data_IF_752879394759
#
_entry.id   IF_752879394759
#
_cell.length_a   1.000
_cell.length_b   1.000
_cell.length_c   1.000
_cell.angle_alpha   90.00
_cell.angle_beta   90.00
_cell.angle_gamma   90.00
#
_symmetry.space_group_name_H-M   'P 1'
#
loop_
_entity.id
_entity.type
_entity.pdbx_description
1 polymer ?
#
# COMPACT_ATOMS: atom_id res chain seq x y z
N UNK A 1 8.62 1.87 -33.02
CA UNK A 1 9.13 1.29 -31.10
C UNK A 1 8.70 0.12 -31.04
N UNK A 2 9.28 -0.86 -31.20
CA UNK A 2 8.34 -2.02 -31.16
C UNK A 2 8.62 -3.05 -29.69
N UNK A 3 7.89 -2.74 -29.24
CA UNK A 3 7.04 -3.77 -27.40
C UNK A 3 7.70 -4.49 -27.34
N UNK A 4 8.61 -4.31 -26.29
CA UNK A 4 9.87 -4.76 -25.72
C UNK A 4 9.24 -5.07 -24.11
N UNK A 5 7.67 -5.94 -24.17
CA UNK A 5 7.00 -5.76 -22.99
C UNK A 5 7.44 -7.23 -22.41
N UNK A 6 7.58 -7.31 -21.15
CA UNK A 6 7.71 -8.22 -20.27
C UNK A 6 7.81 -9.42 -20.41
N UNK A 7 8.39 -10.30 -20.84
CA UNK A 7 8.56 -11.50 -21.37
C UNK A 7 7.90 -12.74 -20.40
N UNK A 8 8.04 -12.34 -18.78
CA UNK A 8 7.78 -13.26 -18.22
C UNK A 8 6.63 -12.63 -16.57
N UNK A 9 5.73 -11.74 -16.78
CA UNK A 9 4.54 -11.48 -16.15
C UNK A 9 3.81 -12.40 -15.72
N UNK A 10 3.27 -12.70 -17.07
CA UNK A 10 2.20 -13.75 -17.22
C UNK A 10 2.70 -15.12 -16.57
N UNK A 11 1.99 -15.94 -15.63
CA UNK A 11 2.76 -17.40 -15.25
C UNK A 11 2.66 -18.01 -16.37
N UNK A 12 1.68 -18.03 -17.58
CA UNK A 12 1.62 -19.09 -18.72
C UNK A 12 3.16 -18.49 -19.82
N UNK A 13 3.74 -17.46 -19.81
CA UNK A 13 4.81 -16.78 -20.60
C UNK A 13 6.02 -17.69 -19.63
N UNK A 14 5.73 -17.59 -18.00
CA UNK A 14 7.12 -17.95 -17.41
C UNK A 14 7.06 -19.54 -17.94
N UNK A 15 6.13 -20.23 -17.53
CA UNK A 15 6.25 -21.78 -17.09
C UNK A 15 6.21 -22.02 -18.95
N UNK A 16 6.03 -21.33 -19.93
CA UNK A 16 6.61 -21.68 -21.18
C UNK A 16 7.91 -21.53 -21.44
N UNK A 17 8.65 -20.43 -20.82
CA UNK A 17 10.03 -20.41 -21.18
C UNK A 17 10.74 -21.14 -20.19
N UNK A 18 10.36 -21.45 -19.27
CA UNK A 18 10.92 -22.46 -18.16
C UNK A 18 10.78 -24.07 -19.05
N UNK A 19 10.31 -24.29 -19.34
CA UNK A 19 9.93 -25.77 -20.01
C UNK A 19 11.16 -25.49 -21.77
N UNK A 20 10.89 -24.53 -22.82
CA UNK A 20 12.08 -23.77 -23.73
C UNK A 20 13.15 -23.90 -23.36
N UNK A 21 13.82 -23.70 -22.08
CA UNK A 21 15.28 -23.43 -21.19
C UNK A 21 15.37 -25.01 -21.05
N UNK A 22 14.35 -25.48 -20.27
CA UNK A 22 14.79 -27.23 -19.77
C UNK A 22 14.76 -28.27 -21.23
N UNK A 23 14.21 -28.10 -22.43
CA UNK A 23 14.41 -28.25 -23.77
C UNK A 23 16.00 -28.45 -23.95
N UNK A 24 15.97 -26.62 -24.21
CA UNK A 24 17.54 -26.36 -24.39
C UNK A 24 18.52 -27.50 -23.96
N UNK A 25 18.35 -26.70 -22.57
CA UNK A 25 19.38 -28.19 -21.67
C UNK A 25 19.48 -29.32 -22.09
N UNK A 26 18.28 -29.90 -22.25
CA UNK A 26 18.13 -31.65 -22.30
C UNK A 26 18.83 -32.00 -23.51
N UNK A 27 18.37 -31.18 -24.71
CA UNK A 27 19.38 -31.07 -26.07
C UNK A 27 20.82 -31.19 -26.11
N UNK A 28 21.29 -29.95 -25.35
CA UNK A 28 22.27 -29.64 -25.04
C UNK A 28 23.17 -30.77 -24.33
N UNK A 29 22.54 -31.01 -23.51
CA UNK A 29 23.18 -32.32 -22.55
C UNK A 29 23.06 -33.93 -23.05
N UNK A 30 22.24 -33.65 -24.18
CA UNK A 30 22.17 -35.15 -24.87
C UNK A 30 23.64 -35.16 -26.00
N UNK A 31 23.76 -33.93 -26.99
CA UNK A 31 24.92 -33.79 -27.58
C UNK A 31 26.26 -33.93 -26.99
N UNK A 32 26.54 -33.03 -25.89
CA UNK A 32 27.64 -33.13 -24.93
C UNK A 32 27.79 -34.60 -24.71
N UNK A 33 26.88 -35.68 -24.03
CA UNK A 33 26.90 -37.02 -23.72
C UNK A 33 27.40 -38.05 -25.37
N UNK A 34 26.92 -37.76 -26.19
CA UNK A 34 27.21 -38.23 -27.24
C UNK A 34 28.30 -38.15 -27.85
N UNK A 35 29.15 -37.12 -27.82
CA UNK A 35 30.14 -36.49 -28.18
C UNK A 35 31.12 -36.95 -27.23
N UNK A 36 31.14 -37.28 -26.21
CA UNK A 36 32.26 -37.46 -24.92
C UNK A 36 32.04 -39.39 -25.05
N UNK A 37 30.99 -39.75 -25.24
CA UNK A 37 30.95 -41.11 -26.08
C UNK A 37 31.26 -41.51 -27.18
N UNK A 38 31.77 -40.81 -27.84
CA UNK A 38 32.16 -41.11 -29.26
C UNK A 38 33.93 -41.08 -29.32
N UNK A 39 34.17 -39.96 -28.55
CA UNK A 39 35.96 -39.17 -28.79
C UNK A 39 36.21 -40.33 -27.59
N UNK A 40 36.01 -40.49 -26.36
CA UNK A 40 37.03 -40.72 -25.07
C UNK A 40 36.79 -42.37 -24.78
N UNK A 41 35.48 -43.23 -25.32
CA UNK A 41 35.15 -44.71 -24.72
C UNK A 41 34.94 -44.47 -22.84
N UNK A 42 35.25 -42.63 -22.62
CA UNK A 42 35.29 -42.51 -21.14
C UNK A 42 33.93 -42.49 -20.40
N UNK A 43 32.89 -43.75 -19.85
CA UNK A 43 31.77 -43.49 -19.36
C UNK A 43 31.66 -41.88 -18.88
N UNK A 44 30.84 -41.37 -19.83
CA UNK A 44 30.53 -39.56 -18.69
C UNK A 44 29.86 -39.56 -17.38
N UNK A 45 29.91 -38.71 -16.61
CA UNK A 45 29.42 -39.25 -15.28
C UNK A 45 27.39 -39.74 -15.25
N UNK A 46 27.05 -40.35 -15.02
CA UNK A 46 25.93 -40.90 -15.11
C UNK A 46 25.04 -41.15 -13.35
N UNK A 47 24.15 -40.81 -13.89
CA UNK A 47 22.84 -40.86 -12.23
C UNK A 47 22.69 -42.33 -11.95
N UNK A 48 23.57 -43.22 -12.56
CA UNK A 48 23.49 -45.09 -12.26
C UNK A 48 24.53 -45.12 -11.50
N UNK A 49 25.82 -43.99 -11.68
CA UNK A 49 27.19 -44.71 -10.66
C UNK A 49 26.81 -44.52 -9.12
N UNK A 50 25.60 -43.93 -8.97
CA UNK A 50 25.13 -44.18 -7.20
C UNK A 50 24.54 -45.41 -6.85
N UNK A 51 24.35 -46.11 -8.17
CA UNK A 51 23.93 -47.49 -8.20
C UNK A 51 24.55 -48.65 -8.89
N UNK A 52 24.90 -49.79 -7.82
CA UNK A 52 26.15 -50.69 -7.91
C UNK A 52 25.41 -51.48 -8.92
N UNK A 53 24.10 -51.77 -9.00
CA UNK A 53 23.33 -52.69 -9.48
C UNK A 53 22.95 -53.00 -11.18
N UNK A 54 23.16 -51.72 -11.83
CA UNK A 54 23.26 -51.16 -13.38
C UNK A 54 24.40 -51.52 -13.41
N UNK A 55 24.61 -52.87 -14.50
CA UNK A 55 26.02 -53.32 -14.77
C UNK A 55 26.46 -52.22 -15.47
N UNK A 56 27.81 -51.77 -15.74
CA UNK A 56 28.77 -51.02 -16.11
C UNK A 56 28.71 -51.42 -17.67
N UNK A 57 28.12 -50.13 -18.43
CA UNK A 57 28.26 -50.10 -20.22
C UNK A 57 29.60 -51.04 -20.57
N UNK A 58 29.57 -52.20 -21.28
CA UNK A 58 30.84 -52.18 -21.51
C UNK A 58 31.13 -52.17 -23.04
N UNK A 59 30.33 -51.28 -24.18
CA UNK A 59 30.51 -50.55 -25.53
C UNK A 59 30.01 -49.27 -25.12
N UNK A 60 30.60 -48.64 -26.25
CA UNK A 60 29.84 -47.30 -26.43
C UNK A 60 28.15 -47.04 -26.89
N UNK A 61 27.82 -48.24 -27.74
CA UNK A 61 26.71 -47.96 -28.19
C UNK A 61 25.64 -48.56 -26.71
N UNK A 62 26.25 -49.36 -25.70
CA UNK A 62 25.56 -49.56 -24.83
C UNK A 62 25.29 -48.42 -24.35
N UNK A 63 26.27 -47.40 -24.10
CA UNK A 63 26.18 -46.08 -23.41
C UNK A 63 25.19 -45.10 -23.95
N UNK A 64 25.24 -45.01 -25.14
CA UNK A 64 24.42 -44.56 -26.62
C UNK A 64 23.01 -44.66 -26.05
N UNK A 65 22.95 -45.83 -25.58
CA UNK A 65 21.60 -46.64 -25.60
C UNK A 65 21.01 -46.03 -24.28
N UNK A 66 21.96 -45.83 -23.48
CA UNK A 66 21.42 -44.95 -22.00
C UNK A 66 21.32 -43.85 -22.04
N UNK A 67 21.57 -42.87 -22.85
CA UNK A 67 21.89 -41.11 -22.57
C UNK A 67 20.27 -41.08 -22.92
N UNK A 68 19.31 -41.05 -23.38
CA UNK A 68 18.34 -40.41 -23.19
C UNK A 68 17.24 -41.10 -21.69
N UNK A 69 17.84 -41.75 -21.46
CA UNK A 69 17.15 -42.02 -19.47
C UNK A 69 18.02 -41.23 -19.33
N UNK A 70 19.24 -41.21 -18.80
CA UNK A 70 20.10 -40.27 -17.67
C UNK A 70 19.68 -38.52 -18.28
N UNK A 71 19.74 -38.43 -19.42
CA UNK A 71 19.39 -37.29 -19.51
C UNK A 71 18.24 -36.63 -19.45
N UNK A 72 16.74 -37.74 -19.32
CA UNK A 72 15.73 -37.39 -18.91
C UNK A 72 15.51 -37.41 -17.21
N UNK A 73 16.66 -38.07 -16.32
CA UNK A 73 16.79 -38.27 -15.16
C UNK A 73 17.43 -36.91 -14.48
N UNK A 74 18.43 -36.38 -15.09
CA UNK A 74 18.83 -35.35 -14.96
C UNK A 74 17.81 -33.86 -15.18
N UNK A 75 17.22 -33.78 -16.24
CA UNK A 75 16.01 -33.25 -16.33
C UNK A 75 15.30 -33.01 -15.28
N UNK A 76 14.31 -33.73 -14.91
CA UNK A 76 13.71 -34.27 -13.75
C UNK A 76 13.93 -33.86 -12.37
N UNK A 77 15.97 -33.77 -12.12
CA UNK A 77 15.82 -33.42 -10.96
C UNK A 77 16.30 -31.94 -11.04
N UNK A 78 16.94 -31.25 -12.20
CA UNK A 78 17.00 -30.05 -12.45
C UNK A 78 15.26 -29.25 -11.78
N UNK A 79 14.41 -30.00 -13.05
CA UNK A 79 12.56 -29.61 -12.98
C UNK A 79 12.69 -29.50 -11.31
N UNK A 80 12.62 -30.43 -10.68
CA UNK A 80 12.21 -30.51 -8.96
C UNK A 80 12.84 -29.19 -8.31
N UNK A 81 13.89 -28.90 -8.76
CA UNK A 81 14.91 -27.68 -7.84
C UNK A 81 14.32 -26.38 -8.46
N UNK A 82 13.48 -26.39 -9.42
CA UNK A 82 12.66 -25.11 -9.78
C UNK A 82 11.45 -24.38 -8.48
N UNK A 83 11.97 -23.06 -7.83
CA UNK A 83 11.24 -22.37 -7.35
C UNK A 83 9.77 -22.20 -7.96
N UNK A 84 8.61 -22.82 -7.19
CA UNK A 84 7.23 -22.75 -7.90
C UNK A 84 6.33 -21.74 -7.79
N UNK A 85 6.77 -20.69 -8.51
CA UNK A 85 6.05 -19.35 -9.00
C UNK A 85 5.84 -19.21 -10.28
N UNK A 86 4.87 -20.45 -10.15
CA UNK A 86 4.37 -20.53 -11.89
C UNK A 86 2.61 -20.17 -11.97
N UNK A 87 2.29 -19.93 -10.76
CA UNK A 87 0.70 -19.53 -10.73
C UNK A 87 0.67 -17.65 -10.31
N UNK A 88 1.68 -17.17 -10.04
CA UNK A 88 1.48 -15.80 -9.36
C UNK A 88 1.29 -14.58 -10.83
N UNK A 89 0.55 -13.76 -10.61
CA UNK A 89 0.43 -13.22 -11.73
C UNK A 89 0.78 -11.39 -11.94
N UNK A 90 2.47 -11.07 -12.31
CA UNK A 90 3.11 -10.05 -11.78
C UNK A 90 1.73 -8.61 -12.22
N UNK A 91 1.55 -8.96 -12.67
CA UNK A 91 0.73 -8.33 -13.75
C UNK A 91 -0.63 -7.20 -12.57
N UNK A 92 -0.84 -8.57 -11.69
CA UNK A 92 -2.12 -8.57 -11.45
C UNK A 92 -1.60 -7.70 -9.69
N UNK A 93 -0.53 -7.87 -9.53
CA UNK A 93 0.42 -7.28 -8.48
C UNK A 93 0.86 -5.66 -8.35
N UNK A 94 1.19 -5.62 -10.19
CA UNK A 94 1.03 -4.10 -9.81
C UNK A 94 0.04 -3.25 -10.80
N UNK A 95 -1.27 -4.25 -11.17
CA UNK A 95 -2.60 -3.03 -10.81
C UNK A 95 -2.34 -2.76 -9.32
N UNK A 96 -2.01 -3.69 -8.41
CA UNK A 96 -2.75 -3.45 -6.54
C UNK A 96 -1.50 -2.11 -6.55
N UNK A 97 -0.44 -2.42 -7.16
CA UNK A 97 0.76 -1.25 -6.68
C UNK A 97 -0.06 0.16 -7.18
N UNK A 98 -0.09 0.01 -7.97
CA UNK A 98 -0.95 1.35 -9.03
C UNK A 98 -2.19 2.18 -8.27
N UNK A 99 -3.43 1.18 -7.84
CA UNK A 99 -3.88 1.51 -7.15
C UNK A 99 -3.64 2.01 -5.33
N UNK A 100 -2.85 1.37 -4.78
CA UNK A 100 -2.56 1.69 -3.86
C UNK A 100 -1.76 3.31 -3.46
N UNK A 101 -0.66 3.37 -5.05
CA UNK A 101 -0.10 4.53 -5.18
C UNK A 101 -0.89 5.60 -5.24
N UNK A 102 -2.22 5.29 -6.24
CA UNK A 102 -3.60 6.42 -6.81
C UNK A 102 -4.05 6.81 -5.08
N UNK A 103 -4.04 5.34 -4.58
CA UNK A 103 -4.79 6.59 -3.04
C UNK A 103 -3.97 6.74 -1.87
N UNK A 104 -2.43 6.56 -2.17
CA UNK A 104 -1.85 7.80 -1.56
C UNK A 104 -1.37 9.26 -1.93
N UNK A 105 -1.60 8.89 -3.38
CA UNK A 105 -1.75 10.13 -4.20
C UNK A 105 -2.54 11.02 -3.80
N UNK A 106 -3.96 11.23 -3.96
CA UNK A 106 -5.48 11.21 -3.10
C UNK A 106 -4.88 11.82 -1.65
N UNK A 107 -4.30 10.75 -0.96
CA UNK A 107 -4.34 11.71 0.35
C UNK A 107 -2.94 12.73 1.24
N UNK A 108 -2.01 12.16 -0.19
CA UNK A 108 -1.20 13.38 0.16
C UNK A 108 -0.25 14.39 -1.28
N UNK A 109 -1.33 14.57 -1.93
CA UNK A 109 -0.69 15.15 -3.21
C UNK A 109 -1.84 16.95 -3.65
N UNK A 110 -1.23 17.70 -3.11
CA UNK A 110 -1.98 18.97 -4.13
C UNK A 110 -2.25 19.21 -5.20
N UNK A 111 -1.33 18.43 -6.03
CA UNK A 111 -1.16 18.65 -7.34
C UNK A 111 -1.87 17.68 -8.76
N UNK A 112 -1.59 16.04 -7.79
CA UNK A 112 -1.05 15.09 -9.25
C UNK A 112 -3.02 15.12 -9.53
N UNK A 113 -3.15 15.07 -11.04
CA UNK A 113 -3.79 14.81 -11.84
C UNK A 113 -4.83 16.20 -12.06
N UNK A 114 -4.14 17.27 -11.87
CA UNK A 114 -4.83 18.48 -12.83
C UNK A 114 -6.43 18.86 -12.30
N UNK A 115 -6.82 18.45 -10.94
CA UNK A 115 -8.17 18.60 -10.24
C UNK A 115 -7.20 19.45 -9.27
N UNK A 116 -7.52 20.95 -9.17
CA UNK A 116 -7.59 22.12 -8.25
C UNK A 116 -7.41 21.87 -6.84
N UNK A 117 -7.82 20.77 -6.41
CA UNK A 117 -7.58 20.45 -5.06
C UNK A 117 -8.25 18.95 -4.62
N UNK A 118 -6.80 18.05 -4.14
CA UNK A 118 -7.28 17.20 -3.42
C UNK A 118 -7.61 16.89 -1.99
N UNK A 119 -7.60 15.94 -1.33
CA UNK A 119 -8.12 16.19 0.16
C UNK A 119 -6.91 16.76 1.36
N UNK A 120 -5.66 16.88 0.64
CA UNK A 120 -5.00 18.17 1.54
C UNK A 120 -5.17 19.57 1.34
N UNK A 121 -5.77 19.92 0.04
CA UNK A 121 -6.57 21.44 0.43
C UNK A 121 -7.74 21.28 1.17
N UNK A 122 -8.78 20.55 1.33
CA UNK A 122 -10.07 20.34 2.08
C UNK A 122 -9.59 20.74 3.44
N UNK A 123 -8.61 19.64 3.64
CA UNK A 123 -7.85 19.49 5.28
C UNK A 123 -7.42 20.81 5.55
N UNK A 124 -6.54 21.49 4.67
CA UNK A 124 -6.28 22.91 4.90
C UNK A 124 -7.01 23.34 5.17
N UNK A 125 -8.06 23.99 4.99
CA UNK A 125 -9.51 24.32 4.78
C UNK A 125 -9.98 24.46 5.88
N UNK A 126 -10.14 23.14 6.36
CA UNK A 126 -11.02 22.65 7.58
C UNK A 126 -10.14 23.07 8.89
N UNK A 127 -8.93 22.34 8.96
CA UNK A 127 -8.30 22.81 9.99
C UNK A 127 -7.60 24.73 10.00
N UNK A 128 -7.17 24.80 9.06
CA UNK A 128 -6.87 26.49 9.02
C UNK A 128 -8.20 27.47 9.32
N UNK A 129 -9.41 27.28 9.18
CA UNK A 129 -10.73 28.04 8.91
C UNK A 129 -10.46 28.63 10.68
N UNK A 130 -9.96 30.17 10.46
CA UNK A 130 -10.19 31.61 11.64
C UNK A 130 -11.10 32.60 11.55
N UNK A 131 -11.85 32.15 10.50
CA UNK A 131 -13.74 33.19 10.38
C UNK A 131 -14.35 33.00 11.18
N UNK A 132 -14.43 31.49 11.73
CA UNK A 132 -15.61 30.83 12.26
C UNK A 132 -14.59 31.10 13.85
N UNK A 133 -15.51 32.47 14.49
CA UNK A 133 -15.06 32.17 16.19
C UNK A 133 -16.29 31.84 16.79
N UNK A 134 -15.93 31.99 18.02
CA UNK A 134 -16.98 31.58 19.27
C UNK A 134 -16.50 30.04 20.17
N UNK A 135 -16.83 29.61 21.15
CA UNK A 135 -16.88 28.36 21.66
C UNK A 135 -16.61 27.43 21.14
N UNK A 136 -17.94 27.13 20.05
CA UNK A 136 -18.24 26.12 19.18
C UNK A 136 -17.32 26.18 18.33
N UNK A 137 -17.40 27.46 17.27
CA UNK A 137 -15.69 27.10 16.76
C UNK A 137 -14.73 27.01 17.01
N UNK A 138 -13.89 27.13 18.11
CA UNK A 138 -13.13 26.68 19.02
C UNK A 138 -12.99 25.44 19.08
N UNK A 139 -14.08 24.85 19.89
CA UNK A 139 -14.00 23.55 20.00
C UNK A 139 -14.21 22.45 18.76
N UNK A 140 -15.10 23.17 17.43
CA UNK A 140 -14.60 22.43 16.45
C UNK A 140 -13.15 22.53 16.04
N UNK A 141 -12.86 23.36 15.67
CA UNK A 141 -11.21 23.30 15.26
C UNK A 141 -9.96 22.48 16.24
N UNK A 142 -10.13 22.49 17.47
CA UNK A 142 -9.99 22.24 18.88
C UNK A 142 -9.89 20.09 18.35
N UNK A 143 -10.78 20.06 18.41
CA UNK A 143 -11.17 18.59 18.53
C UNK A 143 -11.39 17.65 16.73
N UNK A 144 -11.91 18.74 16.25
CA UNK A 144 -11.91 17.71 14.33
C UNK A 144 -10.84 18.52 13.23
N UNK A 145 -11.17 19.56 13.84
CA UNK A 145 -10.16 20.28 12.72
C UNK A 145 -8.64 20.42 12.84
N UNK A 146 -7.89 19.94 14.42
CA UNK A 146 -6.61 19.80 14.29
C UNK A 146 -6.62 17.91 14.35
N UNK A 147 -7.38 17.32 14.23
CA UNK A 147 -7.03 16.16 14.00
C UNK A 147 -6.78 15.58 12.58
N UNK A 148 -7.94 16.47 11.49
CA UNK A 148 -7.62 16.29 10.16
C UNK A 148 -6.52 16.14 9.45
N UNK A 149 -5.50 16.41 10.27
CA UNK A 149 -4.32 16.53 9.36
C UNK A 149 -3.21 15.40 9.37
N UNK A 150 -3.30 15.11 11.01
CA UNK A 150 -2.15 13.94 11.58
C UNK A 150 -3.07 12.67 10.78
N UNK A 151 -4.43 12.62 10.92
CA UNK A 151 -4.88 11.15 10.55
C UNK A 151 -4.77 10.91 9.07
N UNK A 152 -4.75 12.14 8.28
CA UNK A 152 -4.57 11.73 6.77
C UNK A 152 -2.77 11.48 6.53
N UNK A 153 -1.87 11.98 7.65
CA UNK A 153 -0.61 11.87 7.26
C UNK A 153 -0.12 10.16 8.14
N UNK A 154 -1.00 9.70 8.86
CA UNK A 154 -0.85 8.75 9.02
C UNK A 154 -1.21 7.55 7.95
N UNK A 155 -2.82 7.73 7.52
CA UNK A 155 -3.11 6.94 6.61
C UNK A 155 -2.60 6.76 5.40
N UNK A 156 -1.98 7.99 5.08
CA UNK A 156 -0.45 8.44 3.82
C UNK A 156 0.59 7.43 4.25
N UNK A 157 0.88 7.24 4.84
CA UNK A 157 1.99 6.22 5.35
C UNK A 157 1.65 4.63 5.27
N UNK A 158 0.57 4.57 5.84
CA UNK A 158 0.13 3.09 6.19
C UNK A 158 0.00 2.94 4.25
N UNK A 159 -0.52 3.49 3.30
CA UNK A 159 -1.04 3.20 2.19
C UNK A 159 0.72 3.20 1.50
N UNK A 160 2.00 4.15 1.59
CA UNK A 160 2.72 4.05 1.21
C UNK A 160 3.34 2.74 1.56
N UNK A 161 3.15 2.20 2.63
CA UNK A 161 3.92 0.80 3.31
C UNK A 161 3.37 -0.47 2.88
N UNK A 162 1.77 -0.06 2.76
CA UNK A 162 1.39 -1.14 1.90
C UNK A 162 1.92 -1.46 0.15
N UNK A 163 2.45 -0.51 -0.54
CA UNK A 163 2.54 -0.25 -1.68
C UNK A 163 4.01 -0.85 -1.76
N UNK A 164 5.33 -0.47 -0.84
CA UNK A 164 6.47 -1.43 -0.26
C UNK A 164 6.36 -2.38 -0.25
N UNK A 165 5.03 -2.91 0.32
CA UNK A 165 5.08 -4.91 0.62
C UNK A 165 4.44 -5.61 -0.69
N UNK A 166 3.93 -5.12 -1.24
CA UNK A 166 2.80 -5.80 -2.65
C UNK A 166 4.20 -5.74 -3.53
N UNK A 167 4.92 -4.49 -3.73
CA UNK A 167 6.33 -4.60 -4.73
C UNK A 167 7.16 -5.27 -3.84
N UNK A 168 8.05 -5.66 -3.15
CA UNK A 168 8.83 -6.45 -2.59
C UNK A 168 8.23 -7.53 -2.81
N UNK A 169 7.18 -8.00 -2.31
CA UNK A 169 6.34 -9.62 -2.76
C UNK A 169 6.75 -9.87 -4.08
N UNK A 170 6.17 -8.92 -4.90
CA UNK A 170 6.65 -8.66 -6.83
C UNK A 170 7.90 -8.86 -7.10
N UNK A 171 8.88 -8.06 -6.66
CA UNK A 171 9.99 -8.41 -6.61
C UNK A 171 10.64 -9.72 -6.44
N UNK A 172 10.42 -10.42 -4.92
CA UNK A 172 10.59 -11.62 -4.77
C UNK A 172 10.71 -12.94 -5.72
N UNK A 173 9.31 -12.47 -6.03
CA UNK A 173 8.63 -13.70 -7.29
C UNK A 173 9.84 -13.40 -8.85
N UNK A 174 9.41 -11.87 -9.52
CA UNK A 174 10.33 -12.17 -10.44
C UNK A 174 12.18 -12.19 -10.21
N UNK A 175 12.63 -11.98 -9.00
CA UNK A 175 14.02 -12.45 -9.10
C UNK A 175 14.22 -14.44 -9.11
N UNK A 176 13.19 -14.30 -8.52
CA UNK A 176 13.36 -16.08 -8.28
C UNK A 176 13.31 -17.02 -9.81
N UNK A 177 12.18 -16.09 -10.51
CA UNK A 177 11.73 -16.56 -11.58
C UNK A 177 13.03 -16.24 -12.80
N UNK A 178 13.84 -15.04 -12.30
CA UNK A 178 14.80 -15.41 -13.54
C UNK A 178 15.96 -15.53 -13.01
N UNK A 179 16.12 -16.04 -11.93
CA UNK A 179 17.38 -16.64 -10.86
C UNK A 179 17.21 -18.00 -11.85
N UNK A 180 16.15 -18.97 -11.73
CA UNK A 180 15.55 -19.95 -12.70
C UNK A 180 16.39 -19.77 -13.89
N UNK A 181 15.62 -19.16 -14.54
CA UNK A 181 16.00 -19.21 -16.29
C UNK A 181 17.09 -18.92 -16.53
N UNK A 182 18.05 -18.08 -15.59
CA UNK A 182 19.40 -17.70 -15.79
C UNK A 182 20.29 -19.10 -15.21
N UNK A 183 20.04 -19.74 -14.62
CA UNK A 183 20.95 -21.00 -14.38
C UNK A 183 20.71 -21.69 -15.12
N UNK A 184 19.39 -22.27 -15.49
CA UNK A 184 19.37 -23.22 -16.97
C UNK A 184 19.78 -22.97 -18.14
N UNK A 185 19.58 -21.74 -18.17
CA UNK A 185 20.53 -21.59 -19.82
C UNK A 185 21.86 -21.25 -20.00
N UNK A 186 22.28 -20.63 -18.97
CA UNK A 186 23.89 -20.58 -18.65
C UNK A 186 23.99 -22.12 -18.52
N UNK A 187 23.35 -22.97 -17.66
CA UNK A 187 23.67 -24.70 -17.90
C UNK A 187 23.68 -24.91 -19.39
N UNK A 188 22.47 -24.93 -20.04
CA UNK A 188 22.81 -25.39 -21.56
C UNK A 188 23.69 -24.32 -22.47
N UNK A 189 23.92 -23.01 -22.21
CA UNK A 189 24.89 -22.64 -23.12
C UNK A 189 26.77 -23.34 -22.83
N UNK A 190 27.20 -23.60 -21.62
CA UNK A 190 28.28 -24.00 -21.21
C UNK A 190 28.25 -25.97 -22.03
N UNK A 191 26.77 -26.45 -21.82
CA UNK A 191 27.10 -27.39 -22.45
C UNK A 191 27.51 -27.52 -24.06
N UNK A 192 26.63 -26.98 -24.53
CA UNK A 192 26.70 -26.53 -25.98
C UNK A 192 28.26 -25.83 -26.69
N UNK A 193 29.01 -25.53 -25.62
CA UNK A 193 30.39 -24.85 -26.31
C UNK A 193 30.77 -23.85 -27.28
N UNK A 194 29.40 -23.94 -28.35
CA UNK A 194 29.51 -22.96 -29.37
C UNK A 194 28.38 -22.29 -29.23
N UNK A 195 27.44 -21.78 -28.45
CA UNK A 195 26.61 -20.39 -27.92
C UNK A 195 26.97 -19.45 -27.33
N UNK A 196 27.52 -18.55 -28.44
CA UNK A 196 28.28 -16.95 -27.50
C UNK A 196 26.97 -16.72 -26.66
N UNK A 197 27.17 -17.00 -25.46
CA UNK A 197 26.52 -16.40 -23.96
C UNK A 197 26.46 -14.52 -24.34
N UNK A 198 25.60 -14.30 -25.37
CA UNK A 198 24.77 -13.44 -24.96
C UNK A 198 24.44 -12.49 -24.14
N UNK A 199 25.66 -12.15 -23.17
CA UNK A 199 25.13 -11.44 -21.86
C UNK A 199 24.25 -9.91 -22.21
N UNK A 200 23.87 -9.75 -23.40
CA UNK A 200 23.62 -8.34 -24.18
C UNK A 200 21.87 -8.78 -24.01
N UNK A 201 21.59 -9.19 -23.22
CA UNK A 201 20.21 -8.87 -22.61
C UNK A 201 20.11 -8.38 -20.87
N UNK A 202 21.16 -7.22 -21.29
CA UNK A 202 20.53 -5.95 -21.17
C UNK A 202 19.32 -5.42 -21.17
N UNK A 203 18.25 -6.08 -21.21
CA UNK A 203 16.75 -5.77 -20.81
C UNK A 203 16.82 -5.25 -19.76
N UNK A 204 16.79 -3.57 -19.78
CA UNK A 204 16.52 -3.06 -18.02
C UNK A 204 15.07 -2.85 -18.22
N UNK A 205 14.74 -3.94 -17.21
CA UNK A 205 12.91 -4.13 -17.43
C UNK A 205 11.99 -2.90 -15.92
N UNK A 206 11.12 -3.04 -16.42
CA UNK A 206 10.08 -1.86 -15.76
C UNK A 206 9.84 -2.47 -14.25
N UNK A 207 9.72 -3.61 -13.99
CA UNK A 207 9.63 -3.76 -12.81
C UNK A 207 10.69 -3.19 -11.92
N UNK A 208 11.73 -3.61 -11.79
CA UNK A 208 13.36 -2.80 -11.21
C UNK A 208 13.20 -1.94 -11.41
N UNK A 209 12.99 -0.63 -12.41
CA UNK A 209 12.89 0.42 -12.76
C UNK A 209 11.55 1.12 -11.80
N UNK A 210 10.71 0.99 -12.10
CA UNK A 210 9.96 1.57 -11.12
C UNK A 210 9.49 0.97 -9.72
N UNK A 211 10.02 0.10 -9.16
CA UNK A 211 10.14 -0.63 -7.72
C UNK A 211 11.78 0.05 -7.10
N UNK A 212 12.80 0.18 -8.08
CA UNK A 212 14.22 0.79 -7.51
C UNK A 212 13.46 2.78 -7.63
N UNK A 213 12.92 3.24 -8.50
CA UNK A 213 12.41 4.70 -8.44
C UNK A 213 11.70 4.88 -6.97
N UNK A 214 10.46 4.09 -6.72
CA UNK A 214 9.74 4.50 -5.42
C UNK A 214 10.26 3.73 -4.19
N UNK A 215 11.13 2.92 -4.02
CA UNK A 215 11.90 2.22 -2.85
C UNK A 215 12.72 2.85 -2.26
N UNK A 216 13.64 3.73 -2.60
CA UNK A 216 14.66 4.34 -2.10
C UNK A 216 14.11 5.66 -0.90
N UNK A 217 13.13 6.16 -1.56
CA UNK A 217 12.47 7.54 -0.32
C UNK A 217 12.11 7.21 0.96
N UNK A 218 13.33 7.35 1.65
CA UNK A 218 12.83 7.54 3.14
C UNK A 218 11.68 8.21 3.34
N UNK A 219 10.28 7.48 3.82
CA UNK A 219 9.18 8.49 4.10
C UNK A 219 9.73 9.66 4.67
N UNK A 220 9.46 10.38 4.56
CA UNK A 220 9.65 12.29 5.30
C UNK A 220 8.99 11.87 6.24
N UNK A 221 9.31 11.90 7.67
CA UNK A 221 9.03 12.03 8.41
C UNK A 221 7.33 12.52 8.49
N UNK A 222 6.71 11.37 8.81
CA UNK A 222 5.22 12.17 9.10
C UNK A 222 5.09 13.10 10.63
N UNK A 223 4.87 14.17 11.24
CA UNK A 223 4.96 14.27 12.17
C UNK A 223 4.72 13.91 13.28
N UNK A 224 3.96 13.18 13.30
CA UNK A 224 3.12 11.99 14.35
C UNK A 224 2.72 10.70 13.95
N UNK A 225 3.66 9.71 14.15
CA UNK A 225 3.56 8.84 15.29
C UNK A 225 4.09 7.17 14.03
N UNK A 226 3.11 7.15 12.74
CA UNK A 226 2.98 5.68 12.29
C UNK A 226 4.26 5.34 11.73
N UNK A 227 4.71 5.77 10.84
CA UNK A 227 5.41 5.19 9.40
C UNK A 227 6.76 5.70 9.59
N UNK A 228 7.60 5.78 10.11
CA UNK A 228 9.44 5.95 10.02
C UNK A 228 9.63 4.76 10.05
N UNK A 229 9.16 3.53 10.27
CA UNK A 229 10.02 2.25 10.54
C UNK A 229 9.95 1.21 9.23
N UNK A 230 8.97 1.19 8.44
CA UNK A 230 8.77 0.01 7.09
C UNK A 230 9.83 0.78 6.36
N UNK A 231 11.30 0.60 6.40
CA UNK A 231 12.31 1.08 5.65
C UNK A 231 12.57 -0.59 4.72
N UNK A 232 12.49 -0.29 3.76
CA UNK A 232 13.15 -1.07 2.47
C UNK A 232 13.28 -2.37 2.70
N UNK A 233 12.66 -3.37 1.84
CA UNK A 233 12.71 -4.57 2.19
C UNK A 233 13.53 -5.07 1.01
N UNK A 234 14.16 -4.20 0.16
CA UNK A 234 14.53 -4.70 -1.32
C UNK A 234 15.82 -4.40 -1.22
N UNK A 235 17.33 -4.22 0.18
CA UNK A 235 17.80 -4.14 -0.23
C UNK A 235 18.91 -6.02 -0.75
N UNK A 236 18.36 -7.23 0.58
CA UNK A 236 18.60 -8.29 0.25
C UNK A 236 17.66 -8.90 -1.22
N UNK A 237 17.04 -8.23 -1.71
CA UNK A 237 16.20 -8.73 -3.30
C UNK A 237 17.69 -8.47 -3.96
N UNK A 238 18.65 -7.13 -3.92
CA UNK A 238 19.36 -6.96 -4.58
C UNK A 238 20.19 -7.35 -5.08
N UNK A 239 20.86 -8.17 -3.84
CA UNK A 239 22.28 -9.09 -3.80
C UNK A 239 21.93 -10.29 -4.58
N UNK A 240 20.65 -10.93 -4.70
CA UNK A 240 20.11 -11.63 -5.74
C UNK A 240 20.41 -11.44 -7.55
N UNK A 241 21.15 -10.46 -7.69
CA UNK A 241 21.38 -9.93 -9.20
C UNK A 241 22.85 -10.29 -9.61
N UNK A 242 23.54 -10.42 -8.52
CA UNK A 242 25.22 -10.49 -8.79
C UNK A 242 25.97 -11.46 -8.92
N UNK A 243 26.06 -12.71 -8.60
CA UNK A 243 26.52 -14.01 -8.39
C UNK A 243 26.64 -13.99 -10.40
N UNK A 244 27.99 -14.15 -10.68
CA UNK A 244 28.53 -14.47 -11.94
C UNK A 244 28.16 -16.13 -11.66
N UNK A 245 27.39 -16.80 -12.45
CA UNK A 245 27.28 -17.94 -12.45
C UNK A 245 28.09 -19.20 -13.54
N UNK A 246 29.29 -19.18 -13.12
CA UNK A 246 30.36 -19.99 -13.73
C UNK A 246 30.29 -21.17 -13.31
N UNK A 247 30.14 -22.36 -14.26
CA UNK A 247 30.24 -24.05 -13.93
C UNK A 247 31.44 -23.85 -14.80
N UNK A 248 32.14 -25.26 -14.21
CA UNK A 248 33.36 -25.88 -14.87
C UNK A 248 32.91 -26.60 -16.06
N UNK A 249 34.09 -26.93 -16.92
CA UNK A 249 33.98 -27.37 -18.26
C UNK A 249 32.92 -28.87 -18.09
N UNK A 250 33.13 -29.98 -17.18
CA UNK A 250 32.59 -31.11 -17.57
C UNK A 250 31.44 -31.29 -16.68
N UNK A 251 30.18 -32.19 -17.32
CA UNK A 251 28.72 -32.82 -17.19
C UNK A 251 28.66 -32.70 -15.45
N UNK A 252 29.41 -33.14 -14.94
CA UNK A 252 29.07 -33.28 -13.35
C UNK A 252 28.69 -31.90 -12.68
N UNK A 253 30.12 -30.95 -13.21
CA UNK A 253 30.14 -29.84 -12.65
C UNK A 253 28.75 -29.16 -12.93
N UNK A 254 28.06 -28.98 -14.67
CA UNK A 254 27.70 -28.08 -14.72
C UNK A 254 26.04 -28.63 -13.92
N UNK A 255 25.53 -29.41 -14.22
CA UNK A 255 24.00 -30.23 -13.37
C UNK A 255 24.72 -30.13 -11.89
N UNK A 256 25.96 -30.34 -11.55
CA UNK A 256 25.60 -29.77 -9.38
C UNK A 256 25.65 -28.42 -9.51
N UNK A 257 25.77 -27.82 -10.64
CA UNK A 257 26.17 -26.19 -10.20
C UNK A 257 24.97 -25.57 -10.84
N UNK A 258 23.83 -26.38 -11.56
CA UNK A 258 22.81 -25.93 -12.08
C UNK A 258 21.74 -25.95 -10.76
N UNK A 259 21.92 -27.37 -10.26
CA UNK A 259 20.89 -27.66 -9.34
C UNK A 259 21.31 -26.57 -7.83
N UNK A 260 22.47 -26.51 -8.16
CA UNK A 260 23.01 -26.01 -6.66
C UNK A 260 22.78 -24.14 -6.44
N UNK A 261 22.80 -23.71 -7.65
CA UNK A 261 21.97 -22.39 -8.31
C UNK A 261 21.09 -22.27 -8.36
N UNK A 262 20.10 -23.13 -8.55
CA UNK A 262 18.04 -23.35 -7.87
C UNK A 262 17.73 -23.31 -6.81
N UNK A 263 19.04 -24.45 -6.02
CA UNK A 263 18.74 -24.52 -4.51
C UNK A 263 19.22 -23.22 -3.83
N UNK A 264 19.98 -22.44 -4.59
CA UNK A 264 19.98 -21.11 -3.52
C UNK A 264 19.05 -20.22 -3.74
N UNK A 265 19.06 -20.06 -5.29
CA UNK A 265 17.44 -19.35 -6.19
C UNK A 265 16.20 -19.26 -4.83
N UNK A 266 15.74 -20.74 -4.36
CA UNK A 266 15.09 -21.45 -3.56
C UNK A 266 15.13 -20.69 -2.14
N UNK A 267 16.25 -20.94 -2.00
CA UNK A 267 16.14 -20.37 0.07
C UNK A 267 16.31 -18.94 -0.34
N UNK A 268 16.82 -18.39 -1.13
CA UNK A 268 16.98 -17.12 -1.31
C UNK A 268 15.64 -16.44 -1.06
N UNK A 269 14.91 -17.03 -2.29
CA UNK A 269 13.31 -16.58 -1.59
C UNK A 269 12.75 -16.90 -0.59
N UNK A 270 13.06 -18.11 -0.01
CA UNK A 270 11.82 -18.33 1.44
C UNK A 270 12.78 -17.28 1.95
N UNK A 271 13.85 -16.61 2.08
CA UNK A 271 14.96 -15.79 2.96
C UNK A 271 14.04 -14.26 2.87
N UNK A 272 13.85 -13.85 1.43
CA UNK A 272 13.41 -12.98 1.44
C UNK A 272 12.07 -13.01 1.76
N UNK A 273 11.23 -14.06 1.73
CA UNK A 273 9.75 -14.03 2.30
C UNK A 273 9.18 -14.17 4.02
N UNK A 274 10.46 -14.69 4.45
CA UNK A 274 10.73 -14.34 5.88
C UNK A 274 11.10 -12.70 6.16
N UNK A 275 12.14 -11.93 5.82
CA UNK A 275 12.25 -10.62 5.82
C UNK A 275 10.81 -10.05 5.21
N UNK A 276 9.99 -10.29 4.24
CA UNK A 276 8.80 -9.42 3.83
C UNK A 276 7.78 -9.67 5.32
N UNK A 277 7.30 -11.34 5.48
CA UNK A 277 6.91 -11.26 6.73
C UNK A 277 7.31 -10.36 7.64
N UNK A 278 8.03 -10.51 8.32
CA UNK A 278 8.55 -10.11 9.51
C UNK A 278 8.66 -8.17 8.97
N UNK A 279 8.19 -7.58 8.27
CA UNK A 279 7.68 -6.51 7.62
C UNK A 279 6.43 -5.84 7.63
N UNK A 280 5.37 -7.17 7.09
CA UNK A 280 3.57 -7.11 7.27
C UNK A 280 4.01 -6.85 9.03
N UNK A 281 4.42 -7.62 9.74
CA UNK A 281 4.06 -7.90 11.26
C UNK A 281 4.93 -6.50 12.02
N UNK A 282 5.68 -5.73 11.30
CA UNK A 282 6.62 -4.46 12.08
C UNK A 282 4.90 -3.30 11.43
N UNK A 283 4.80 -3.44 10.42
CA UNK A 283 3.16 -2.63 10.51
C UNK A 283 2.22 -2.59 11.26
N UNK A 284 2.00 -3.71 11.09
CA UNK A 284 0.48 -4.02 12.36
C UNK A 284 0.99 -3.57 13.36
N UNK A 285 2.00 -3.72 14.05
CA UNK A 285 2.48 -3.71 15.29
C UNK A 285 2.13 -1.69 15.36
N UNK A 286 3.13 -1.16 14.28
CA UNK A 286 3.01 0.33 14.45
C UNK A 286 1.89 0.70 14.33
N UNK A 287 1.09 0.62 13.38
CA UNK A 287 -0.57 0.72 13.26
C UNK A 287 -0.97 0.72 14.86
N UNK A 288 -1.27 -0.90 15.62
CA UNK A 288 -1.46 -1.25 16.29
C UNK A 288 -1.16 -0.28 17.99
N UNK A 289 0.56 0.34 18.02
CA UNK A 289 0.62 0.67 19.10
C UNK A 289 -0.25 2.59 18.64
N UNK A 290 -0.31 3.12 17.71
CA UNK A 290 -1.19 3.85 17.47
C UNK A 290 -2.59 3.97 18.09
N UNK A 291 -2.84 5.24 18.96
CA UNK A 291 -3.97 6.13 19.35
C UNK A 291 -4.59 5.70 18.08
N UNK A 292 -6.28 4.90 18.08
CA UNK A 292 -7.03 5.27 16.67
C UNK A 292 -7.49 6.66 16.86
N UNK A 293 -7.24 7.44 17.72
CA UNK A 293 -7.91 8.95 16.95
C UNK A 293 -6.83 9.66 16.19
N UNK A 294 -5.66 8.88 16.00
CA UNK A 294 -4.40 9.93 15.04
C UNK A 294 -4.48 8.55 13.74
N UNK A 295 -5.37 7.97 13.58
CA UNK A 295 -5.86 6.62 12.15
C UNK A 295 -6.96 7.23 11.93
N UNK A 296 -7.96 7.43 12.67
CA UNK A 296 -9.43 7.87 12.25
C UNK A 296 -9.27 9.65 12.49
N UNK A 297 -10.54 9.86 11.96
CA UNK A 297 -10.62 11.19 12.05
C UNK A 297 -11.46 11.44 13.66
N UNK A 298 -11.78 12.62 14.12
CA UNK A 298 -12.45 13.01 15.32
C UNK A 298 -14.11 12.65 15.20
N UNK A 299 -14.61 11.70 16.11
CA UNK A 299 -15.38 11.40 16.44
C UNK A 299 -16.57 12.38 16.97
N UNK A 300 -17.23 13.50 16.31
CA UNK A 300 -18.18 14.39 16.27
C UNK A 300 -19.28 13.88 17.38
N UNK A 301 -20.00 12.51 17.46
CA UNK A 301 -21.09 12.20 17.99
C UNK A 301 -20.59 11.85 19.26
N UNK A 302 -19.61 11.49 19.43
CA UNK A 302 -19.54 11.29 21.39
C UNK A 302 -18.97 12.18 22.19
N UNK A 303 -18.86 13.70 21.37
CA UNK A 303 -18.93 15.38 21.94
C UNK A 303 -20.36 15.55 22.36
N UNK A 304 -20.67 14.82 23.34
CA UNK A 304 -22.13 14.88 24.32
C UNK A 304 -21.98 15.97 25.63
N UNK A 305 -22.50 16.89 25.53
CA UNK A 305 -22.98 17.51 26.29
C UNK A 305 -22.32 18.10 28.03
N UNK A 306 -21.20 18.91 27.71
CA UNK A 306 -20.41 19.52 28.65
C UNK A 306 -20.77 20.94 28.33
N UNK A 307 -21.88 21.71 29.61
CA UNK A 307 -21.74 23.08 28.96
C UNK A 307 -22.72 23.34 28.01
N UNK A 308 -23.86 23.81 27.94
CA UNK A 308 -24.28 24.89 26.88
C UNK A 308 -23.15 26.62 27.04
N UNK A 309 -22.55 26.70 26.49
CA UNK A 309 -21.87 28.04 26.31
C UNK A 309 -22.35 28.98 26.83
N UNK A 310 -22.51 29.83 27.44
CA UNK A 310 -23.33 31.17 27.90
C UNK A 310 -22.89 32.38 27.50
N UNK A 311 -22.51 32.34 26.60
CA UNK A 311 -21.62 33.20 25.81
C UNK A 311 -21.74 33.56 24.47
N UNK A 312 -23.14 34.62 24.22
CA UNK A 312 -23.60 34.74 23.13
C UNK A 312 -22.43 34.45 21.50
N UNK A 313 -23.31 34.08 20.42
CA UNK A 313 -22.86 33.25 19.15
C UNK A 313 -22.69 34.95 18.42
N UNK A 314 -21.01 34.91 17.71
CA UNK A 314 -20.69 36.29 16.69
C UNK A 314 -20.15 35.30 15.72
N UNK A 315 -20.90 34.73 14.40
CA UNK A 315 -20.63 34.44 13.41
C UNK A 315 -21.12 35.34 12.46
N UNK A 316 -19.96 35.95 12.18
CA UNK A 316 -19.44 37.50 11.68
C UNK A 316 -20.14 36.81 10.09
N UNK A 317 -20.09 35.71 9.27
CA UNK A 317 -20.28 35.30 8.07
C UNK A 317 -20.57 33.83 8.26
N UNK A 318 -21.90 33.31 8.07
CA UNK A 318 -22.93 32.59 7.52
C UNK A 318 -22.00 31.70 6.96
N UNK A 319 -22.02 31.95 5.32
CA UNK A 319 -21.50 31.39 4.69
C UNK A 319 -20.02 31.04 4.38
N UNK A 320 -19.08 31.00 5.66
CA UNK A 320 -17.93 30.38 5.71
C UNK A 320 -18.29 28.81 6.78
N UNK A 321 -19.09 28.98 7.51
CA UNK A 321 -19.92 27.52 7.52
C UNK A 321 -20.12 26.71 6.71
N UNK A 322 -21.07 27.39 5.54
CA UNK A 322 -21.63 26.39 4.70
C UNK A 322 -20.30 26.14 4.00
N UNK A 323 -19.13 27.31 3.24
CA UNK A 323 -17.74 26.41 2.69
C UNK A 323 -17.19 25.25 3.65
N UNK A 324 -17.10 25.45 5.09
CA UNK A 324 -16.81 24.62 5.96
C UNK A 324 -16.97 22.68 5.19
N UNK A 325 -18.72 23.15 5.45
CA UNK A 325 -19.41 22.16 5.52
C UNK A 325 -19.31 21.29 3.75
N UNK A 326 -19.28 22.28 2.67
CA UNK A 326 -19.45 21.67 1.79
C UNK A 326 -17.66 20.95 1.67
N UNK A 327 -16.69 21.67 2.26
CA UNK A 327 -15.03 21.25 2.28
C UNK A 327 -15.23 20.03 3.16
N UNK A 328 -16.18 19.82 4.02
CA UNK A 328 -16.22 18.23 4.37
C UNK A 328 -16.59 16.98 3.76
N UNK A 329 -17.78 17.73 3.26
CA UNK A 329 -18.39 16.63 2.22
C UNK A 329 -17.56 16.37 0.74
N UNK A 330 -16.90 17.45 0.43
CA UNK A 330 -16.15 17.02 -1.09
C UNK A 330 -14.84 15.90 -0.82
N UNK A 331 -14.12 15.96 0.83
CA UNK A 331 -13.13 15.38 1.58
C UNK A 331 -14.38 14.16 1.67
N UNK A 332 -15.35 13.72 2.18
CA UNK A 332 -15.86 12.29 2.20
C UNK A 332 -15.77 12.04 1.03
N UNK A 333 -16.66 12.71 -0.24
CA UNK A 333 -16.24 11.73 -1.67
C UNK A 333 -15.21 11.73 -2.25
N UNK A 334 -13.71 12.11 -1.82
CA UNK A 334 -12.60 12.02 -2.42
C UNK A 334 -11.70 10.55 -1.41
N UNK A 335 -12.39 10.59 0.15
CA UNK A 335 -11.93 9.55 0.51
C UNK A 335 -12.53 7.99 0.13
N UNK A 336 -13.60 7.94 -0.82
CA UNK A 336 -14.41 6.94 -0.93
C UNK A 336 -13.69 6.23 -1.98
N UNK A 337 -13.01 7.49 -3.16
CA UNK A 337 -12.23 7.21 -4.19
C UNK A 337 -10.68 6.29 -3.66
N UNK A 338 -10.23 7.07 -2.35
CA UNK A 338 -9.30 6.11 -1.87
C UNK A 338 -9.60 4.78 -1.47
N UNK A 339 -10.96 4.52 -1.03
CA UNK A 339 -11.44 3.34 -0.27
C UNK A 339 -11.24 2.53 -1.49
N UNK A 340 -12.02 2.72 -2.47
CA UNK A 340 -12.36 1.95 -4.02
C UNK A 340 -10.75 1.66 -4.10
N UNK A 341 -9.64 2.44 -4.49
CA UNK A 341 -8.62 2.08 -4.65
C UNK A 341 -8.00 0.71 -3.87
N UNK A 342 -8.12 1.38 -2.63
CA UNK A 342 -7.38 0.65 -1.52
C UNK A 342 -8.12 -1.23 -1.68
N UNK A 343 -9.49 -1.23 -1.87
CA UNK A 343 -10.44 -2.10 -1.83
C UNK A 343 -10.33 -3.45 -3.64
N UNK A 344 -9.70 -1.97 -4.54
CA UNK A 344 -9.28 -3.33 -5.54
C UNK A 344 -8.09 -3.91 -5.64
N UNK A 345 -7.01 -3.74 -4.49
CA UNK A 345 -6.08 -4.82 -4.45
C UNK A 345 -6.26 -5.88 -4.34
N UNK A 346 -7.88 -6.49 -3.68
CA UNK A 346 -8.15 -7.72 -2.88
C UNK A 346 -7.22 -8.99 -4.35
N UNK A 347 -8.03 -8.42 -5.23
CA UNK A 347 -7.86 -9.04 -7.30
C UNK A 347 -6.62 -9.67 -7.04
N UNK A 348 -5.12 -8.81 -5.86
CA UNK A 348 -3.64 -9.58 -5.83
C UNK A 348 -3.96 -10.77 -4.75
N UNK A 349 -4.18 -10.89 -4.07
CA UNK A 349 -4.62 -11.77 -3.06
C UNK A 349 -3.78 -12.88 -2.59
N UNK A 350 -4.62 -13.45 -4.44
CA UNK A 350 -3.84 -15.23 -4.44
C UNK A 350 -2.15 -14.76 -5.30
N UNK A 351 -1.78 -13.48 -5.63
CA UNK A 351 -0.89 -13.78 -6.44
C UNK A 351 0.70 -13.60 -5.33
N UNK A 352 -0.12 -12.82 -4.30
CA UNK A 352 1.11 -13.21 -2.52
C UNK A 352 1.62 -14.56 -2.11
N UNK A 353 0.68 -15.93 -2.80
CA UNK A 353 1.18 -17.23 -1.96
C UNK A 353 2.57 -17.14 -2.34
N UNK A 354 3.06 -18.04 -0.93
CA UNK A 354 4.35 -18.41 -1.20
C UNK A 354 4.89 -19.67 -2.65
N UNK A 355 6.26 -20.27 -2.55
CA UNK A 355 6.32 -20.76 -3.61
C UNK A 355 6.06 -22.00 -3.82
N UNK A 356 5.49 -22.77 -2.48
CA UNK A 356 4.15 -23.91 -2.92
C UNK A 356 3.25 -23.48 -3.17
N UNK A 357 2.88 -22.45 -3.97
CA UNK A 357 1.68 -21.73 -4.02
C UNK A 357 0.14 -21.85 -2.84
N UNK A 358 1.10 -22.16 -1.36
CA UNK A 358 -0.18 -22.00 -0.53
C UNK A 358 0.23 -20.43 0.06
N UNK A 359 -0.51 -20.13 1.00
CA UNK A 359 -0.71 -19.06 1.66
C UNK A 359 -0.12 -18.78 3.04
N UNK A 360 1.09 -18.00 3.14
CA UNK A 360 1.71 -17.94 4.07
C UNK A 360 0.90 -16.71 5.16
N UNK A 361 1.74 -16.74 6.61
CA UNK A 361 1.33 -15.84 7.38
C UNK A 361 1.09 -14.72 7.13
N UNK A 362 2.14 -14.13 6.16
CA UNK A 362 2.63 -12.74 6.18
C UNK A 362 1.50 -12.66 5.08
N UNK A 363 1.18 -13.83 4.11
CA UNK A 363 0.23 -13.28 3.11
C UNK A 363 -1.64 -12.70 4.16
N UNK A 364 -1.66 -13.67 5.19
CA UNK A 364 -2.36 -13.07 6.03
C UNK A 364 -2.31 -12.14 6.77
N UNK A 365 -1.82 -11.75 7.25
CA UNK A 365 -1.21 -10.42 8.03
C UNK A 365 -1.61 -9.64 6.96
N UNK A 366 -0.56 -9.49 5.65
CA UNK A 366 -1.10 -8.21 4.89
C UNK A 366 -2.69 -7.52 4.27
N UNK A 367 -2.79 -8.79 4.32
CA UNK A 367 -4.61 -8.82 3.81
C UNK A 367 -5.29 -8.10 5.26
N UNK A 368 -5.40 -8.19 6.12
CA UNK A 368 -6.05 -7.68 7.80
C UNK A 368 -5.44 -6.77 7.88
N UNK A 369 -4.06 -6.27 7.32
CA UNK A 369 -4.05 -5.05 7.75
C UNK A 369 -4.18 -3.86 6.76
N UNK A 370 -4.36 -4.48 5.47
CA UNK A 370 -5.50 -3.42 4.42
C UNK A 370 -6.70 -3.64 4.42
N UNK A 371 -7.56 -4.58 5.29
CA UNK A 371 -8.95 -4.71 5.85
C UNK A 371 -9.02 -3.58 7.07
N UNK A 372 -8.29 -3.57 7.60
CA UNK A 372 -8.11 -2.68 8.64
C UNK A 372 -7.92 -1.06 8.41
N UNK A 373 -6.79 -1.07 7.41
CA UNK A 373 -6.94 0.48 7.01
C UNK A 373 -7.92 0.80 6.10
N UNK A 374 -8.85 -0.37 5.26
CA UNK A 374 -10.22 0.29 4.53
C UNK A 374 -11.22 0.40 5.78
N UNK A 375 -11.19 0.34 6.86
CA UNK A 375 -12.10 0.23 7.85
C UNK A 375 -11.66 1.68 8.39
N UNK A 376 -10.39 2.10 8.73
CA UNK A 376 -10.20 3.49 9.05
C UNK A 376 -10.64 4.47 7.79
N UNK A 377 -10.25 3.88 6.67
CA UNK A 377 -10.80 5.15 5.63
C UNK A 377 -12.44 5.29 5.24
N UNK A 378 -13.05 4.29 5.94
CA UNK A 378 -14.20 4.25 5.85
C UNK A 378 -14.74 4.93 7.07
N UNK A 379 -14.44 5.13 8.31
CA UNK A 379 -14.51 5.48 9.33
C UNK A 379 -14.30 7.33 9.37
N UNK A 380 -13.27 7.70 8.91
CA UNK A 380 -12.93 9.13 7.95
C UNK A 380 -13.80 9.62 7.11
N UNK A 381 -14.04 8.91 6.35
CA UNK A 381 -15.29 9.32 5.11
C UNK A 381 -16.48 9.66 5.90
N UNK A 382 -17.12 8.62 6.53
CA UNK A 382 -18.25 8.93 7.25
C UNK A 382 -18.21 10.11 8.65
N UNK A 383 -17.38 10.04 8.91
CA UNK A 383 -16.62 11.46 10.26
C UNK A 383 -16.58 12.53 9.25
N UNK A 384 -16.37 12.60 7.85
CA UNK A 384 -16.02 13.95 6.93
C UNK A 384 -17.70 14.37 6.70
N UNK A 385 -17.92 13.27 6.38
CA UNK A 385 -20.16 13.70 5.74
C UNK A 385 -20.84 13.72 7.03
N UNK A 386 -20.63 13.49 7.96
CA UNK A 386 -21.22 13.89 9.71
C UNK A 386 -21.09 14.94 9.50
N UNK A 387 -19.64 15.24 9.65
CA UNK A 387 -19.46 17.15 10.00
C UNK A 387 -19.65 17.92 9.31
N UNK A 388 -19.96 17.95 7.64
CA UNK A 388 -20.95 18.01 6.69
C UNK A 388 -22.26 18.99 7.08
N UNK A 389 -22.43 17.05 7.58
CA UNK A 389 -24.24 17.56 7.59
C UNK A 389 -24.49 18.66 9.63
N UNK A 390 -23.96 18.45 9.98
CA UNK A 390 -23.82 19.05 11.37
C UNK A 390 -23.48 20.69 11.21
N UNK A 391 -22.21 21.04 10.50
CA UNK A 391 -22.22 22.43 9.76
C UNK A 391 -23.48 22.69 9.16
N UNK A 392 -24.11 22.40 8.35
CA UNK A 392 -25.14 22.52 7.46
C UNK A 392 -26.64 23.04 8.17
N UNK A 393 -26.62 22.08 9.46
CA UNK A 393 -27.52 22.53 10.51
C UNK A 393 -27.21 23.21 11.49
N UNK A 394 -26.05 23.60 11.78
CA UNK A 394 -25.50 24.70 12.30
C UNK A 394 -26.05 26.22 11.84
N UNK A 395 -25.42 25.99 10.37
CA UNK A 395 -25.23 27.44 9.23
C UNK A 395 -27.33 27.70 9.69
N UNK A 396 -28.16 26.24 9.42
CA UNK A 396 -29.38 27.38 9.20
C UNK A 396 -29.90 27.12 10.88
N UNK A 397 -29.55 26.85 11.83
CA UNK A 397 -29.64 27.54 13.03
C UNK A 397 -29.05 28.80 13.07
N UNK A 398 -28.05 29.44 12.70
CA UNK A 398 -27.58 30.67 12.48
C UNK A 398 -28.82 31.60 12.19
N UNK A 399 -28.95 30.93 10.72
CA UNK A 399 -29.80 31.73 9.69
C UNK A 399 -31.47 32.41 10.56
N UNK A 400 -32.13 31.32 10.92
CA UNK A 400 -33.15 31.33 11.56
C UNK A 400 -33.06 32.23 13.03
N UNK A 401 -31.79 31.95 13.77
CA UNK A 401 -31.97 32.87 15.16
C UNK A 401 -31.75 34.52 14.34
N UNK A 402 -30.92 34.71 13.55
CA UNK A 402 -30.98 36.21 13.02
C UNK A 402 -32.02 36.56 12.42
N UNK A 403 -32.44 36.05 11.60
CA UNK A 403 -33.71 36.45 11.39
C UNK A 403 -34.56 36.48 12.41
N UNK A 404 -34.84 35.53 13.07
CA UNK A 404 -35.97 36.16 14.42
C UNK A 404 -35.25 37.10 15.19
N UNK A 405 -34.29 37.25 15.39
CA UNK A 405 -33.64 39.12 15.56
C UNK A 405 -33.73 40.26 15.11
N UNK A 406 -33.60 40.09 14.01
CA UNK A 406 -34.14 41.06 12.53
C UNK A 406 -35.77 41.58 12.88
N UNK A 407 -36.05 40.43 12.34
CA UNK A 407 -37.94 40.22 13.12
C UNK A 407 -38.41 41.42 14.36
N UNK A 408 -37.61 41.02 15.24
CA UNK A 408 -37.63 41.72 17.12
C UNK A 408 -37.04 42.64 16.62
N UNK A 409 -35.59 43.27 15.95
CA UNK A 409 -35.31 44.39 16.02
C UNK A 409 -36.53 45.47 15.51
N UNK A 410 -37.21 45.06 13.76
CA UNK A 410 -37.35 45.61 13.30
C UNK A 410 -39.18 45.78 13.71
N UNK A 411 -39.66 45.18 14.71
CA UNK A 411 -40.83 45.20 15.50
C UNK A 411 -40.24 46.48 16.46
N UNK A 412 -39.50 46.21 17.06
CA UNK A 412 -39.16 47.11 18.01
C UNK A 412 -39.07 48.78 17.55
N UNK A 413 -37.73 48.65 16.38
CA UNK A 413 -38.67 49.88 15.90
C UNK A 413 -39.59 50.76 14.74
N UNK A 414 -40.83 49.13 14.50
CA UNK A 414 -42.09 49.58 14.32
C UNK A 414 -42.49 50.15 15.73
N UNK A 415 -42.45 49.99 16.45
CA UNK A 415 -43.23 50.37 17.82
C UNK A 415 -43.07 51.93 17.96
N UNK A 416 -44.64 52.49 17.58
CA UNK A 416 -44.23 54.24 17.40
C UNK A 416 -43.82 55.00 18.82
N UNK A 417 -42.70 55.36 18.54
CA UNK A 417 -42.50 56.03 19.53
C UNK A 417 -42.97 56.71 20.89
N UNK A 418 -42.93 56.27 21.59
CA UNK A 418 -43.74 56.49 22.72
C UNK A 418 -43.06 57.99 23.77
N UNK A 419 -42.20 58.68 23.14
CA UNK A 419 -41.95 59.76 23.72
C UNK A 419 -43.09 60.96 22.26
N UNK A 420 -43.98 59.88 22.25
CA UNK A 420 -45.25 61.54 21.83
C UNK A 420 -45.25 62.23 23.14
N UNK A 421 -44.64 63.52 23.53
CA UNK A 421 -44.55 64.63 24.47
C UNK A 421 -46.06 64.18 24.75
N UNK A 422 -45.61 63.66 26.47
CA UNK A 422 -46.62 64.28 27.37
C UNK A 422 -45.90 65.13 28.70
N UNK A 423 -45.49 66.02 28.69
CA UNK A 423 -44.79 66.85 29.42
C UNK A 423 -45.43 66.46 30.90
N UNK A 424 -45.97 66.36 31.60
CA UNK A 424 -46.76 66.29 32.76
C UNK A 424 -46.35 65.08 33.54
N UNK A 425 -45.67 64.06 32.98
CA UNK A 425 -44.69 63.16 33.76
C UNK A 425 -43.83 63.13 34.62
N UNK A 426 -43.47 63.92 35.18
CA UNK A 426 -41.93 64.10 36.23
C UNK A 426 -41.72 62.98 36.60
N UNK A 427 -41.04 62.28 36.37
CA UNK A 427 -40.15 61.15 37.41
C UNK A 427 -38.95 60.56 36.35
N UNK A 428 -38.01 61.41 37.13
CA UNK A 428 -36.33 60.71 36.35
C UNK A 428 -35.83 59.37 36.53
N UNK A 429 -35.44 59.33 35.53
CA UNK A 429 -35.05 57.42 34.58
C UNK A 429 -34.01 57.11 35.60
N UNK A 430 -33.08 57.82 36.73
CA UNK A 430 -32.70 57.25 37.64
C UNK A 430 -33.64 55.96 38.44
N UNK A 431 -35.16 56.46 38.94
CA UNK A 431 -35.56 55.38 39.26
C UNK A 431 -36.14 53.67 38.69
N UNK A 432 -35.46 53.14 37.77
CA UNK A 432 -35.73 52.34 36.78
C UNK A 432 -34.61 51.50 36.89
N UNK A 433 -33.27 51.86 37.31
CA UNK A 433 -32.03 51.22 37.26
C UNK A 433 -31.63 50.37 38.51
N UNK A 434 -32.86 50.51 39.72
CA UNK A 434 -32.99 49.61 40.76
C UNK A 434 -33.25 48.17 40.41
N UNK A 435 -34.26 48.01 39.77
CA UNK A 435 -35.39 47.13 39.29
C UNK A 435 -34.55 45.45 38.30
N UNK A 436 -34.10 45.24 38.35
CA UNK A 436 -32.83 44.68 37.57
C UNK A 436 -32.10 43.43 38.08
N UNK A 437 -31.36 43.72 39.38
CA UNK A 437 -31.08 42.64 39.82
C UNK A 437 -31.79 42.20 41.03
N UNK A 438 -32.82 40.88 40.12
CA UNK A 438 -32.42 39.61 41.12
C UNK A 438 -31.88 38.52 40.98
N UNK A 439 -30.95 38.36 41.70
CA UNK A 439 -30.22 36.82 42.06
C UNK A 439 -30.74 36.98 43.14
N UNK A 440 -31.62 35.67 43.02
CA UNK A 440 -31.87 34.56 43.92
C UNK A 440 -31.67 34.36 45.56
N UNK A 441 -32.56 33.79 46.25
CA UNK A 441 -32.59 33.21 47.17
C UNK A 441 -31.28 32.49 48.08
N UNK A 442 -31.27 32.85 49.09
CA UNK A 442 -30.53 31.76 50.46
C UNK A 442 -31.91 31.99 51.19
N UNK A 443 -31.85 31.03 51.62
CA UNK A 443 -32.66 30.69 53.36
C UNK A 443 -34.07 30.61 53.14
N UNK A 444 -34.50 29.35 52.46
CA UNK A 444 -35.38 28.43 53.45
C UNK A 444 -34.95 26.87 53.71
N UNK A 445 -33.81 26.47 53.89
CA UNK A 445 -34.30 25.26 54.17
C UNK A 445 -34.11 25.08 55.85
N UNK A 446 -34.66 25.10 56.53
CA UNK A 446 -34.50 24.90 57.84
C UNK A 446 -36.11 23.74 57.75
#
# INVERSE_FOLDING_TARGET
MTDKTIKHANPAKYSAAVNEALAAFEAALTERYEKEARESFHIPWNPDRENPMVGAPSSPDQVLQRIPRWVKEIRAGVEAEIPVYETQDLDVLASAFDQLHRAARFLGNEKAIGIPSGIPAHVNNINGNSTWAGIAGEEFRRNFGLSTRPTMDNQRGIADSLINLYAARAVTIDSARRNTLRAIRTAAGKLSQTVSTDNSETELWQWTGLSLGAVVVGIPNPTVGVVSSVAVVVGNAFDFYQTDLEYADDIHSIVTGVEDSLKKATQDAINAGYDWSNKVKELQREIAKTDSKLLELFDLTTAGTTSQPTGGYAVEDIGEIEKLAQHCFTASEEYEQVVSAVIATDDADPQLRGMDGAETAGDVELKDTRDAFVSFLQTTCARYYEAGCRLTDAARAYFDMETTNTEILNALAEQPDLNGADPDRGGTVEQHVGATDRRNIQDQML
#
